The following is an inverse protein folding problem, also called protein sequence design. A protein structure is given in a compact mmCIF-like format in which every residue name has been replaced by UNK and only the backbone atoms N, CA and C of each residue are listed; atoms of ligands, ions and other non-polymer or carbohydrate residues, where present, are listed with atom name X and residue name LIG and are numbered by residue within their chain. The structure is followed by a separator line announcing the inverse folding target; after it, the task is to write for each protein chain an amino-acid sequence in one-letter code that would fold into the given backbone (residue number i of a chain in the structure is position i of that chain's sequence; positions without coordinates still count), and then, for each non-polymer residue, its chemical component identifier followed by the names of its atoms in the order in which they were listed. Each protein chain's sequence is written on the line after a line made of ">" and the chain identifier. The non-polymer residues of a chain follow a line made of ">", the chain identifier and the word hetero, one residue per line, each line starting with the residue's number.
data_IF_969875811531
#
_entry.id   IF_969875811531
#
_cell.length_a   1.000
_cell.length_b   1.000
_cell.length_c   1.000
_cell.angle_alpha   90.00
_cell.angle_beta   90.00
_cell.angle_gamma   90.00
#
_symmetry.space_group_name_H-M   'P 1'
#
loop_
_entity.id
_entity.type
_entity.pdbx_description
1 polymer ?
#
# COMPACT_ATOMS: atom_id res chain seq x y z
N UNK A 1 76.15 -8.97 -11.56
CA UNK A 1 75.23 -9.38 -12.90
C UNK A 1 74.56 -10.48 -12.16
N UNK A 2 73.36 -10.55 -10.57
CA UNK A 2 72.91 -11.62 -10.27
C UNK A 2 71.34 -10.47 -9.75
N UNK A 3 71.53 -9.35 -9.93
CA UNK A 3 69.89 -8.54 -9.49
C UNK A 3 68.66 -8.51 -10.90
N UNK A 4 69.30 -8.85 -11.84
CA UNK A 4 68.12 -8.78 -13.23
C UNK A 4 67.16 -10.17 -13.35
N UNK A 5 67.70 -11.34 -12.78
CA UNK A 5 67.09 -12.25 -12.86
C UNK A 5 65.92 -12.41 -12.03
N UNK A 6 65.71 -11.98 -10.59
CA UNK A 6 64.75 -11.89 -9.30
C UNK A 6 63.74 -10.98 -9.84
N UNK A 7 63.89 -10.10 -10.89
CA UNK A 7 62.41 -9.16 -11.52
C UNK A 7 61.96 -9.87 -12.24
N UNK A 8 62.25 -10.56 -12.88
CA UNK A 8 61.57 -10.85 -14.11
C UNK A 8 60.51 -12.04 -13.97
N UNK A 9 60.88 -12.57 -12.04
CA UNK A 9 59.89 -13.95 -12.36
C UNK A 9 58.31 -13.49 -11.19
N UNK A 10 58.93 -12.11 -10.47
CA UNK A 10 57.72 -11.84 -9.53
C UNK A 10 56.18 -11.47 -10.47
N UNK A 11 56.46 -11.00 -11.36
CA UNK A 11 55.64 -9.75 -12.30
C UNK A 11 55.08 -11.02 -13.38
N UNK A 12 55.24 -12.28 -13.45
CA UNK A 12 54.12 -13.22 -14.06
C UNK A 12 53.64 -13.93 -13.03
N UNK A 13 54.04 -13.92 -12.01
CA UNK A 13 53.11 -13.99 -10.93
C UNK A 13 51.78 -13.44 -10.06
N UNK A 14 52.16 -11.83 -10.64
CA UNK A 14 51.33 -10.89 -10.49
C UNK A 14 49.76 -10.94 -11.45
N UNK A 15 51.14 -10.72 -12.72
CA UNK A 15 49.80 -11.15 -14.05
C UNK A 15 49.44 -12.45 -14.49
N UNK A 16 49.79 -13.69 -13.85
CA UNK A 16 48.78 -14.78 -13.79
C UNK A 16 47.65 -14.64 -12.69
N UNK A 17 47.75 -14.13 -11.80
CA UNK A 17 46.74 -13.64 -10.98
C UNK A 17 45.85 -12.38 -10.84
N UNK A 18 46.07 -11.88 -12.00
CA UNK A 18 45.10 -10.86 -12.52
C UNK A 18 44.41 -11.25 -13.47
N UNK A 19 45.13 -11.78 -14.53
CA UNK A 19 44.50 -12.52 -15.82
C UNK A 19 43.32 -14.18 -14.89
N UNK A 20 43.88 -14.23 -14.01
CA UNK A 20 42.92 -15.34 -13.26
C UNK A 20 41.83 -15.19 -12.70
N UNK A 21 41.70 -14.02 -11.62
CA UNK A 21 40.66 -13.05 -11.31
C UNK A 21 39.80 -12.31 -12.72
N UNK A 22 40.36 -11.73 -13.44
CA UNK A 22 39.86 -10.84 -14.64
C UNK A 22 38.75 -11.87 -15.37
N UNK A 23 39.22 -13.38 -15.17
CA UNK A 23 38.62 -14.51 -16.02
C UNK A 23 37.57 -14.66 -14.93
N UNK A 24 37.41 -15.35 -13.74
CA UNK A 24 36.92 -15.54 -13.04
C UNK A 24 35.22 -14.25 -13.17
N UNK A 25 35.31 -13.32 -13.46
CA UNK A 25 33.97 -12.18 -13.20
C UNK A 25 33.42 -12.72 -14.69
N UNK A 26 34.00 -12.86 -16.00
CA UNK A 26 33.39 -12.93 -16.72
C UNK A 26 32.35 -14.62 -16.89
N UNK A 27 32.92 -15.32 -15.73
CA UNK A 27 32.59 -16.71 -15.80
C UNK A 27 30.95 -16.49 -14.87
N UNK A 28 30.82 -15.31 -14.15
CA UNK A 28 29.38 -15.46 -13.13
C UNK A 28 27.92 -14.81 -13.99
N UNK A 29 27.93 -14.52 -15.11
CA UNK A 29 26.69 -14.36 -16.72
C UNK A 29 26.73 -16.05 -16.69
N UNK A 30 26.98 -16.73 -16.24
CA UNK A 30 26.28 -18.13 -16.95
C UNK A 30 24.49 -17.90 -16.60
N UNK A 31 24.07 -17.42 -17.79
CA UNK A 31 22.80 -17.81 -17.58
C UNK A 31 22.02 -18.96 -17.38
N UNK A 32 21.26 -19.46 -16.55
CA UNK A 32 21.06 -20.56 -15.88
C UNK A 32 20.09 -20.91 -16.95
N UNK A 33 20.83 -21.91 -18.31
CA UNK A 33 19.66 -22.57 -19.09
C UNK A 33 19.14 -23.86 -18.56
N UNK A 34 17.89 -23.61 -18.76
CA UNK A 34 17.06 -24.51 -17.85
C UNK A 34 17.44 -25.85 -18.84
N UNK A 35 17.20 -27.13 -18.81
CA UNK A 35 17.49 -28.14 -20.10
C UNK A 35 16.12 -29.16 -19.29
N UNK A 36 15.10 -28.95 -20.02
CA UNK A 36 14.13 -29.59 -19.99
C UNK A 36 13.94 -31.00 -20.70
N UNK A 37 13.76 -32.37 -20.40
CA UNK A 37 14.00 -33.26 -20.94
C UNK A 37 12.55 -33.72 -21.87
N UNK A 38 12.52 -33.83 -23.13
CA UNK A 38 12.03 -34.19 -24.11
C UNK A 38 12.07 -35.78 -24.40
N UNK A 39 10.66 -36.29 -24.45
CA UNK A 39 10.42 -37.47 -24.91
C UNK A 39 10.44 -37.83 -26.60
N UNK A 40 12.17 -38.34 -26.82
CA UNK A 40 12.67 -39.00 -28.02
C UNK A 40 12.92 -37.91 -28.75
N UNK A 41 13.86 -36.80 -27.80
CA UNK A 41 14.71 -35.57 -28.63
C UNK A 41 15.53 -35.37 -27.06
N UNK A 42 16.95 -35.06 -27.81
CA UNK A 42 17.68 -34.28 -26.98
C UNK A 42 16.87 -33.20 -26.03
N UNK A 43 17.39 -33.10 -24.88
CA UNK A 43 17.40 -32.02 -23.79
C UNK A 43 17.05 -30.38 -24.01
N UNK A 44 16.15 -30.05 -24.59
CA UNK A 44 16.01 -28.52 -24.63
C UNK A 44 16.85 -27.72 -23.96
N UNK A 45 17.47 -27.00 -24.33
CA UNK A 45 17.82 -25.71 -23.30
C UNK A 45 17.07 -24.62 -23.59
N UNK A 46 15.92 -24.41 -22.76
CA UNK A 46 15.60 -23.02 -22.66
C UNK A 46 15.70 -21.45 -22.03
N UNK A 47 16.05 -20.92 -21.66
CA UNK A 47 16.35 -19.54 -21.58
C UNK A 47 14.26 -19.42 -20.50
N UNK A 48 14.45 -18.85 -19.36
CA UNK A 48 13.41 -18.87 -18.80
C UNK A 48 13.03 -17.49 -18.73
N UNK A 49 13.24 -16.40 -20.01
CA UNK A 49 13.08 -15.41 -19.49
C UNK A 49 12.61 -14.15 -18.91
N UNK A 50 10.90 -15.33 -18.65
CA UNK A 50 10.24 -14.57 -17.95
C UNK A 50 10.40 -14.47 -16.43
N UNK A 51 10.98 -16.28 -15.88
CA UNK A 51 12.04 -15.70 -14.70
C UNK A 51 13.11 -14.87 -14.42
N UNK A 52 13.36 -14.36 -15.78
CA UNK A 52 14.53 -12.72 -15.75
C UNK A 52 13.40 -11.86 -15.19
N UNK A 53 12.47 -11.67 -15.87
CA UNK A 53 11.37 -10.47 -16.14
C UNK A 53 11.20 -10.49 -14.32
N UNK A 54 10.73 -11.35 -14.00
CA UNK A 54 10.55 -11.00 -12.77
C UNK A 54 11.59 -11.10 -11.36
N UNK A 55 12.75 -11.43 -11.85
CA UNK A 55 13.79 -11.36 -11.23
C UNK A 55 14.53 -9.79 -11.02
N UNK A 56 14.44 -9.27 -12.39
CA UNK A 56 14.28 -8.16 -13.13
C UNK A 56 13.46 -7.11 -11.88
N UNK A 57 12.48 -7.26 -12.10
CA UNK A 57 11.18 -6.52 -11.31
C UNK A 57 11.78 -6.77 -9.95
N UNK A 58 12.27 -7.63 -9.17
CA UNK A 58 12.40 -7.56 -7.61
C UNK A 58 13.16 -6.75 -7.56
N UNK A 59 14.31 -6.81 -8.17
CA UNK A 59 15.87 -5.85 -8.38
C UNK A 59 15.16 -4.04 -8.21
N UNK A 60 14.66 -3.87 -9.29
CA UNK A 60 14.10 -2.44 -9.05
C UNK A 60 13.03 -2.35 -8.04
N UNK A 61 12.39 -2.96 -7.90
CA UNK A 61 11.50 -3.13 -6.42
C UNK A 61 12.29 -2.67 -4.88
N UNK A 62 12.82 -3.47 -5.25
CA UNK A 62 13.83 -3.01 -4.09
C UNK A 62 14.84 -1.34 -3.99
N UNK A 63 15.04 -1.13 -5.24
CA UNK A 63 15.73 0.35 -5.63
C UNK A 63 14.81 1.12 -5.64
N UNK A 64 13.23 0.66 -4.62
CA UNK A 64 12.14 1.73 -5.08
C UNK A 64 11.90 2.01 -6.44
N UNK A 65 12.31 1.83 -7.44
CA UNK A 65 12.09 2.47 -8.66
C UNK A 65 11.01 1.25 -9.25
N UNK A 66 9.67 1.68 -8.51
CA UNK A 66 8.09 0.83 -9.17
C UNK A 66 7.96 1.48 -10.04
N UNK A 67 8.22 2.23 -10.68
CA UNK A 67 8.19 2.52 -12.48
C UNK A 67 8.50 1.39 -13.42
N UNK A 68 9.70 1.22 -13.09
CA UNK A 68 10.69 0.08 -14.01
C UNK A 68 9.98 -1.25 -12.97
N UNK A 69 10.28 -1.31 -11.99
CA UNK A 69 9.45 -2.93 -11.54
C UNK A 69 8.13 -3.06 -12.62
N UNK A 70 7.53 -2.29 -12.33
CA UNK A 70 5.88 -2.73 -13.11
C UNK A 70 6.22 -3.37 -14.32
N UNK A 71 6.75 -2.33 -15.05
CA UNK A 71 7.55 -2.56 -16.44
C UNK A 71 8.14 -4.25 -16.52
N UNK A 72 8.76 -4.60 -15.96
CA UNK A 72 9.00 -5.89 -15.81
C UNK A 72 8.15 -7.10 -15.54
N UNK A 73 7.16 -6.68 -14.11
CA UNK A 73 6.32 -7.47 -13.63
C UNK A 73 5.42 -7.86 -15.04
N UNK A 74 4.90 -6.66 -15.55
CA UNK A 74 4.25 -6.62 -16.58
C UNK A 74 4.54 -7.55 -17.73
N UNK A 75 6.38 -7.71 -17.90
CA UNK A 75 6.87 -8.49 -18.90
C UNK A 75 6.64 -10.10 -18.62
N UNK A 76 7.43 -10.23 -17.10
CA UNK A 76 6.95 -12.03 -16.69
C UNK A 76 5.77 -12.41 -16.44
N UNK A 77 4.50 -11.49 -16.23
CA UNK A 77 2.88 -11.88 -16.24
C UNK A 77 2.84 -12.90 -17.64
N UNK A 78 3.27 -12.73 -18.73
CA UNK A 78 3.26 -13.16 -20.31
C UNK A 78 3.34 -14.92 -20.34
N UNK A 79 3.91 -14.93 -19.03
CA UNK A 79 3.92 -16.68 -18.85
C UNK A 79 3.65 -17.22 -17.15
N UNK A 80 2.71 -17.88 -17.37
CA UNK A 80 1.41 -18.68 -16.39
C UNK A 80 2.01 -18.92 -15.34
N UNK A 81 3.14 -19.56 -14.71
CA UNK A 81 3.93 -19.97 -14.09
C UNK A 81 4.46 -18.63 -13.31
N UNK A 82 4.80 -17.50 -13.37
CA UNK A 82 4.90 -16.28 -12.82
C UNK A 82 3.66 -15.33 -12.96
N UNK A 83 3.00 -15.84 -13.21
CA UNK A 83 1.56 -14.97 -13.35
C UNK A 83 1.12 -14.23 -12.19
N UNK A 84 0.70 -15.39 -11.41
CA UNK A 84 0.50 -14.47 -10.38
C UNK A 84 0.96 -13.85 -9.65
N UNK A 85 2.36 -14.72 -9.22
CA UNK A 85 3.37 -13.51 -8.20
C UNK A 85 4.03 -11.94 -8.89
N UNK A 86 4.27 -12.06 -9.87
CA UNK A 86 4.19 -10.92 -11.02
C UNK A 86 2.65 -10.25 -10.81
N UNK A 87 1.60 -10.59 -11.15
CA UNK A 87 0.57 -9.60 -10.97
C UNK A 87 0.21 -8.91 -9.50
N UNK A 88 0.91 -9.57 -8.41
CA UNK A 88 0.31 -9.31 -6.96
C UNK A 88 1.48 -8.29 -6.46
N UNK A 89 2.68 -8.39 -7.27
CA UNK A 89 4.24 -7.12 -6.93
C UNK A 89 3.56 -5.72 -8.03
N UNK A 90 3.32 -6.16 -9.44
CA UNK A 90 2.38 -5.19 -10.18
C UNK A 90 1.23 -4.56 -9.35
N UNK A 91 0.66 -4.95 -8.98
CA UNK A 91 -0.35 -4.45 -8.32
C UNK A 91 0.45 -3.34 -7.17
N UNK A 92 1.33 -3.91 -6.32
CA UNK A 92 2.17 -3.38 -5.16
C UNK A 92 2.80 -2.24 -5.55
N UNK A 93 3.01 -1.94 -6.87
CA UNK A 93 3.87 -1.03 -7.49
C UNK A 93 2.75 0.25 -7.69
N UNK A 94 1.89 -0.33 -8.36
CA UNK A 94 0.62 0.67 -8.81
C UNK A 94 0.25 1.58 -7.41
N UNK A 95 0.36 0.85 -6.17
CA UNK A 95 0.11 1.35 -5.14
C UNK A 95 1.25 2.73 -4.82
N UNK A 96 2.03 2.12 -4.90
CA UNK A 96 3.41 3.14 -4.73
C UNK A 96 3.72 4.19 -5.61
N UNK A 97 2.94 4.14 -7.13
CA UNK A 97 3.04 4.99 -8.03
C UNK A 97 1.62 5.58 -7.63
N UNK A 98 1.26 5.70 -6.87
CA UNK A 98 -0.49 6.35 -6.78
C UNK A 98 -1.20 6.57 -7.76
N UNK A 99 -0.84 5.28 -8.45
CA UNK A 99 -2.24 4.63 -9.73
C UNK A 99 -3.13 3.91 -9.05
N UNK A 100 -4.25 4.23 -8.49
CA UNK A 100 -4.85 3.44 -7.52
C UNK A 100 -6.06 2.76 -8.94
N UNK A 101 -6.33 4.01 -9.72
CA UNK A 101 -7.62 3.49 -10.88
C UNK A 101 -6.97 2.13 -11.23
N UNK A 102 -5.98 1.92 -11.05
CA UNK A 102 -4.76 0.55 -12.14
C UNK A 102 -5.21 -0.71 -10.64
N UNK A 103 -4.70 -0.24 -9.78
CA UNK A 103 -4.47 -0.44 -8.17
C UNK A 103 -5.47 -1.54 -7.60
N UNK A 104 -6.53 -0.76 -7.78
CA UNK A 104 -8.06 -1.59 -7.45
C UNK A 104 -8.72 -2.34 -7.96
N UNK A 105 -8.75 -2.63 -9.09
CA UNK A 105 -9.23 -3.91 -9.87
C UNK A 105 -8.05 -4.90 -10.31
N UNK A 106 -6.81 -5.00 -9.84
CA UNK A 106 -5.87 -6.03 -9.01
C UNK A 106 -6.15 -6.59 -7.89
N UNK A 107 -5.69 -5.72 -6.54
CA UNK A 107 -6.23 -5.66 -5.65
C UNK A 107 -7.63 -6.98 -5.36
N UNK A 108 -8.50 -6.73 -5.91
CA UNK A 108 -10.16 -7.31 -6.02
C UNK A 108 -9.91 -8.90 -7.13
N UNK A 109 -9.32 -9.00 -7.86
CA UNK A 109 -9.32 -9.70 -7.94
C UNK A 109 -8.26 -10.81 -7.79
N UNK A 110 -7.12 -10.25 -6.65
CA UNK A 110 -6.45 -10.83 -5.88
C UNK A 110 -7.37 -11.51 -4.61
N UNK A 111 -8.20 -10.95 -4.12
CA UNK A 111 -9.13 -10.69 -3.36
C UNK A 111 -10.20 -12.36 -4.13
N UNK A 112 -10.64 -11.95 -4.77
CA UNK A 112 -11.44 -13.26 -5.08
C UNK A 112 -11.06 -14.46 -5.09
N UNK A 113 -9.43 -14.67 -4.96
CA UNK A 113 -8.74 -16.12 -4.99
C UNK A 113 -8.54 -16.16 -3.51
N UNK A 114 -8.41 -15.11 -2.30
CA UNK A 114 -8.27 -15.54 -1.10
C UNK A 114 -8.98 -14.24 -0.34
N UNK A 115 -10.21 -14.32 -0.32
CA UNK A 115 -11.31 -13.50 0.21
C UNK A 115 -11.28 -13.41 1.39
N UNK A 116 -11.04 -14.12 2.25
CA UNK A 116 -10.28 -13.81 4.20
C UNK A 116 -9.57 -13.31 4.37
N UNK A 117 -8.20 -12.98 3.21
CA UNK A 117 -6.82 -12.00 3.56
C UNK A 117 -7.03 -10.70 4.02
N UNK A 118 -7.00 -10.75 5.33
CA UNK A 118 -7.30 -9.37 5.88
C UNK A 118 -6.22 -8.16 5.70
N UNK A 119 -5.03 -8.78 5.24
CA UNK A 119 -4.15 -7.55 4.90
C UNK A 119 -4.18 -7.18 2.95
N UNK A 120 -5.06 -8.09 2.41
CA UNK A 120 -5.51 -7.47 1.07
C UNK A 120 -6.49 -6.71 1.42
N UNK A 121 -7.49 -7.02 2.32
CA UNK A 121 -8.71 -6.43 2.37
C UNK A 121 -8.31 -4.78 2.82
N UNK A 122 -7.41 -4.93 3.84
CA UNK A 122 -6.69 -3.63 4.61
C UNK A 122 -6.08 -2.69 3.07
N UNK A 123 -5.33 -3.51 2.39
CA UNK A 123 -4.80 -2.82 0.87
C UNK A 123 -6.47 -1.77 0.12
N UNK A 124 -7.26 -2.92 0.15
CA UNK A 124 -8.21 -2.46 -0.57
C UNK A 124 -9.33 -1.26 -0.08
N UNK A 125 -9.04 -1.57 1.46
CA UNK A 125 -9.92 -0.05 2.11
C UNK A 125 -9.21 1.34 1.64
N UNK A 126 -7.88 0.78 2.18
CA UNK A 126 -6.53 1.95 1.63
C UNK A 126 -6.74 3.00 0.70
N UNK A 127 -6.86 1.96 -0.73
CA UNK A 127 -6.93 2.34 -1.87
C UNK A 127 -8.82 2.94 -2.35
N UNK A 128 -9.48 2.73 -1.39
CA UNK A 128 -10.82 3.45 -1.33
C UNK A 128 -10.58 4.73 -0.91
N UNK A 129 -9.84 4.91 0.78
CA UNK A 129 -9.43 6.33 0.86
C UNK A 129 -9.01 7.53 0.33
N UNK A 130 -7.81 6.31 -0.85
CA UNK A 130 -6.89 7.12 -1.44
C UNK A 130 -7.40 7.84 -2.55
N UNK A 131 -8.76 7.19 -3.25
CA UNK A 131 -9.37 8.02 -3.91
C UNK A 131 -10.79 8.51 -3.74
N UNK A 132 -10.74 9.02 -2.66
CA UNK A 132 -11.97 9.58 -1.63
C UNK A 132 -13.40 9.16 -1.41
N UNK A 133 -13.45 7.76 -1.72
CA UNK A 133 -14.48 6.75 -1.67
C UNK A 133 -14.11 6.18 -0.02
N UNK A 134 -13.82 7.59 1.01
CA UNK A 134 -14.36 7.02 2.37
C UNK A 134 -15.25 6.20 2.78
N UNK A 135 -16.00 5.87 2.09
CA UNK A 135 -17.58 4.94 2.89
C UNK A 135 -17.26 3.87 2.52
N UNK A 136 -16.76 3.18 1.24
CA UNK A 136 -16.33 1.94 1.35
C UNK A 136 -14.95 1.48 2.15
N UNK A 137 -14.41 2.32 2.56
CA UNK A 137 -12.96 2.54 3.12
C UNK A 137 -13.38 1.99 4.58
N UNK A 138 -14.43 3.30 5.59
CA UNK A 138 -14.72 2.66 6.68
C UNK A 138 -15.22 1.43 6.84
N UNK A 139 -16.33 0.99 5.83
CA UNK A 139 -16.90 -0.48 5.81
C UNK A 139 -15.99 -1.83 5.97
N UNK A 140 -15.42 -1.21 5.14
CA UNK A 140 -14.15 -2.63 5.35
C UNK A 140 -13.22 -2.35 6.55
N UNK A 141 -12.68 -1.37 7.15
CA UNK A 141 -12.35 -1.18 8.01
C UNK A 141 -13.04 -1.79 9.38
N UNK A 142 -14.57 -1.43 9.33
CA UNK A 142 -15.28 -2.12 10.41
C UNK A 142 -15.10 -3.01 10.29
N UNK A 143 -15.41 -4.15 9.05
CA UNK A 143 -15.24 -5.68 9.41
C UNK A 143 -14.10 -6.34 9.95
N UNK A 144 -12.38 -5.37 9.42
CA UNK A 144 -11.86 -5.50 9.49
C UNK A 144 -11.36 -6.14 11.21
N UNK A 145 -11.75 -4.66 11.83
CA UNK A 145 -11.65 -4.18 13.46
C UNK A 145 -12.71 -5.62 14.48
N UNK A 146 -13.72 -5.60 13.84
CA UNK A 146 -15.00 -6.90 14.13
C UNK A 146 -14.14 -7.79 14.06
N UNK A 147 -13.73 -8.46 13.00
CA UNK A 147 -12.63 -10.08 12.94
C UNK A 147 -11.53 -9.33 13.67
N UNK A 148 -10.65 -8.62 14.40
CA UNK A 148 -9.43 -8.50 14.80
C UNK A 148 -9.40 -7.07 15.65
N UNK A 149 -10.39 -6.96 16.46
CA UNK A 149 -10.31 -6.13 17.60
C UNK A 149 -9.08 -4.81 17.94
N UNK A 150 -7.98 -6.08 18.24
CA UNK A 150 -6.95 -5.80 18.79
C UNK A 150 -5.84 -5.52 17.96
N UNK A 151 -6.42 -5.09 16.57
CA UNK A 151 -4.76 -4.46 15.93
C UNK A 151 -5.27 -3.24 15.96
N UNK A 152 -4.20 -2.86 16.34
CA UNK A 152 -3.71 -1.60 16.16
C UNK A 152 -3.93 -0.56 14.79
N UNK A 153 -2.76 -1.40 14.10
CA UNK A 153 -2.89 -0.52 12.14
C UNK A 153 -4.25 -0.04 11.76
N UNK A 154 -4.82 -1.51 12.28
CA UNK A 154 -6.58 -1.32 11.93
C UNK A 154 -7.20 -0.24 11.92
N UNK A 155 -6.67 0.13 13.15
CA UNK A 155 -7.46 1.09 14.01
C UNK A 155 -6.54 2.58 13.32
N UNK A 156 -5.44 2.32 13.60
CA UNK A 156 -4.99 3.85 13.02
C UNK A 156 -5.67 4.08 12.04
N UNK A 157 -5.39 3.03 10.92
CA UNK A 157 -6.06 3.68 9.27
C UNK A 157 -7.71 3.92 9.49
N UNK A 158 -8.29 2.85 10.37
CA UNK A 158 -9.69 3.93 10.62
C UNK A 158 -10.28 5.02 11.13
N UNK A 159 -9.18 5.06 11.99
CA UNK A 159 -9.07 6.97 12.57
C UNK A 159 -9.00 7.65 11.90
N UNK A 160 -7.71 7.39 10.55
CA UNK A 160 -7.22 8.47 9.30
C UNK A 160 -8.29 8.48 8.35
N UNK A 161 -8.96 7.28 8.00
CA UNK A 161 -9.82 7.33 6.86
C UNK A 161 -11.54 8.34 7.57
N UNK A 162 -11.82 7.98 8.80
CA UNK A 162 -12.98 9.11 9.79
C UNK A 162 -12.54 10.44 9.47
N UNK A 163 -11.35 10.77 9.71
CA UNK A 163 -10.48 12.28 9.77
C UNK A 163 -10.14 13.03 8.40
N UNK A 164 -10.07 12.18 7.42
CA UNK A 164 -9.96 12.49 6.08
C UNK A 164 -11.75 12.72 5.52
N UNK A 165 -12.46 12.25 5.87
CA UNK A 165 -14.04 12.41 5.61
C UNK A 165 -14.15 13.53 6.05
N UNK A 166 -14.12 15.00 5.48
CA UNK A 166 -14.24 16.21 5.53
C UNK A 166 -15.51 17.12 5.50
N UNK A 167 -16.57 16.32 4.01
CA UNK A 167 -17.19 16.91 3.22
C UNK A 167 -18.49 16.67 3.54
N UNK A 168 -18.49 15.47 4.61
CA UNK A 168 -20.08 15.77 5.28
C UNK A 168 -19.39 15.45 7.04
N UNK A 169 -19.17 16.02 7.69
CA UNK A 169 -18.87 15.22 8.90
C UNK A 169 -20.29 14.92 9.72
N UNK A 170 -20.92 13.75 9.17
CA UNK A 170 -22.10 13.17 9.52
C UNK A 170 -21.88 12.87 11.36
N UNK A 171 -22.78 13.57 12.14
CA UNK A 171 -22.85 12.64 13.14
C UNK A 171 -22.54 11.56 13.63
N UNK A 172 -22.98 10.41 12.87
CA UNK A 172 -21.88 9.19 12.97
C UNK A 172 -21.01 9.06 12.52
N UNK A 173 -20.17 9.58 12.20
CA UNK A 173 -18.48 9.44 11.41
C UNK A 173 -18.01 10.15 13.08
N UNK A 174 -18.58 11.19 13.43
CA UNK A 174 -17.58 12.12 15.00
C UNK A 174 -18.03 11.20 15.76
N UNK A 175 -19.20 10.10 16.07
CA UNK A 175 -19.44 9.39 16.90
C UNK A 175 -18.10 7.73 16.96
N UNK A 176 -18.08 7.48 15.92
CA UNK A 176 -17.40 6.16 15.36
C UNK A 176 -16.03 6.86 15.66
N UNK A 177 -15.47 8.23 15.37
CA UNK A 177 -14.48 8.35 15.70
C UNK A 177 -13.69 8.50 16.91
N UNK A 178 -14.94 9.13 18.13
CA UNK A 178 -14.71 9.45 19.17
C UNK A 178 -14.68 7.93 20.00
N UNK A 179 -15.06 7.47 19.66
CA UNK A 179 -14.98 5.44 20.24
C UNK A 179 -14.12 4.87 19.66
N UNK A 180 -13.29 5.09 18.23
CA UNK A 180 -12.13 4.42 17.71
C UNK A 180 -10.66 5.15 18.57
N UNK A 181 -10.45 6.62 18.85
CA UNK A 181 -9.97 7.38 19.69
C UNK A 181 -9.97 6.73 20.73
N UNK A 182 -10.77 6.94 21.82
CA UNK A 182 -11.03 6.12 23.03
C UNK A 182 -10.64 4.67 22.85
N UNK A 183 -10.53 3.92 22.06
CA UNK A 183 -10.30 2.94 22.28
C UNK A 183 -8.35 2.75 22.10
N UNK A 184 -8.06 3.50 21.34
CA UNK A 184 -6.73 3.97 21.01
C UNK A 184 -6.02 4.50 21.99
N UNK A 185 -6.60 5.58 22.56
CA UNK A 185 -5.90 5.93 23.64
C UNK A 185 -5.55 4.97 25.54
N UNK A 186 -6.66 4.11 25.13
CA UNK A 186 -6.91 3.20 26.12
C UNK A 186 -6.14 2.56 25.88
N UNK A 187 -6.13 1.32 24.98
CA UNK A 187 -5.07 0.45 24.61
C UNK A 187 -4.05 0.49 24.05
N UNK A 188 -3.73 1.60 23.62
CA UNK A 188 -2.18 2.01 23.10
C UNK A 188 -1.94 3.18 23.00
N UNK A 189 -1.36 3.26 24.60
CA UNK A 189 -1.18 4.88 25.10
C UNK A 189 0.27 5.48 24.43
N UNK A 190 1.06 4.57 24.62
CA UNK A 190 2.75 4.68 23.45
C UNK A 190 2.61 5.07 22.24
N UNK A 191 0.94 5.28 21.77
CA UNK A 191 0.79 5.48 20.02
C UNK A 191 1.66 6.48 19.73
N UNK A 192 2.30 6.69 18.55
CA UNK A 192 3.19 7.87 17.99
C UNK A 192 1.90 8.83 17.30
N UNK A 193 1.09 8.55 17.29
CA UNK A 193 -0.26 8.81 16.43
C UNK A 193 -1.03 9.61 17.31
N UNK A 194 -1.44 9.14 18.35
CA UNK A 194 -1.97 9.60 19.40
C UNK A 194 -2.53 11.11 19.28
N UNK A 195 -1.20 11.92 19.45
CA UNK A 195 -1.52 13.42 19.78
C UNK A 195 -1.94 13.92 18.74
N UNK A 196 -2.05 13.56 17.17
CA UNK A 196 -2.45 13.68 15.85
C UNK A 196 -3.70 13.15 15.72
N UNK A 197 -4.16 12.45 16.35
CA UNK A 197 -5.77 12.20 16.70
C UNK A 197 -6.47 13.07 17.44
N UNK A 198 -6.12 13.43 18.35
CA UNK A 198 -6.29 13.59 19.77
C UNK A 198 -6.39 15.48 19.05
N UNK A 199 -5.34 16.45 18.16
CA UNK A 199 -6.07 17.25 17.51
C UNK A 199 -7.34 17.44 16.63
N UNK A 200 -7.32 16.21 15.94
CA UNK A 200 -8.12 16.10 15.19
C UNK A 200 -9.79 15.65 15.94
N UNK A 201 -9.68 15.06 17.08
CA UNK A 201 -11.18 15.11 18.04
C UNK A 201 -11.34 16.12 18.18
N UNK A 202 -10.33 17.16 18.74
CA UNK A 202 -10.39 18.69 19.23
C UNK A 202 -11.32 19.58 18.35
N UNK A 203 -10.68 19.46 16.87
CA UNK A 203 -11.43 20.37 15.83
C UNK A 203 -12.69 19.18 15.47
N UNK A 204 -12.98 18.35 15.24
CA UNK A 204 -14.27 17.68 15.27
C UNK A 204 -15.07 17.68 16.21
N UNK A 205 -14.92 18.17 17.50
CA UNK A 205 -16.32 18.67 18.43
C UNK A 205 -16.52 19.50 18.74
N UNK A 206 -15.70 20.52 18.30
CA UNK A 206 -15.75 21.86 17.94
C UNK A 206 -16.81 22.25 16.75
N UNK A 207 -16.59 21.44 15.40
CA UNK A 207 -17.32 21.83 14.73
C UNK A 207 -18.94 21.48 15.05
N UNK A 208 -18.84 20.44 15.74
CA UNK A 208 -19.97 19.69 15.86
C UNK A 208 -21.02 20.69 17.05
N UNK A 209 -20.73 21.49 18.00
CA UNK A 209 -20.73 22.28 18.86
C UNK A 209 -20.99 23.44 18.14
N UNK A 210 -20.54 24.23 17.03
CA UNK A 210 -20.97 25.13 16.12
C UNK A 210 -21.84 24.92 15.20
N UNK A 211 -22.30 23.68 14.30
CA UNK A 211 -23.60 23.15 13.97
C UNK A 211 -25.10 23.06 14.66
N UNK A 212 -24.33 22.89 16.16
CA UNK A 212 -25.84 22.87 16.92
C UNK A 212 -26.27 23.75 17.38
N UNK A 213 -25.24 24.72 17.93
CA UNK A 213 -25.76 26.41 17.85
C UNK A 213 -26.25 26.78 16.84
N UNK A 214 -26.31 26.52 15.39
CA UNK A 214 -26.06 26.89 13.91
C UNK A 214 -28.12 26.12 13.84
N UNK A 215 -28.04 24.78 14.38
CA UNK A 215 -29.48 24.51 14.18
C UNK A 215 -30.70 25.04 15.11
N UNK A 216 -30.10 25.05 16.59
CA UNK A 216 -30.59 25.88 17.39
C UNK A 216 -30.98 26.98 16.86
N UNK A 217 -30.10 28.56 16.81
CA UNK A 217 -30.71 29.25 16.29
C UNK A 217 -31.72 29.56 14.97
N UNK A 218 -31.52 28.37 13.97
CA UNK A 218 -32.56 28.52 13.44
C UNK A 218 -34.34 28.12 13.60
N UNK A 219 -33.89 27.17 14.39
CA UNK A 219 -35.39 26.49 15.29
C UNK A 219 -36.36 28.06 15.79
N UNK A 220 -35.39 28.47 16.41
CA UNK A 220 -35.60 29.84 17.18
C UNK A 220 -36.34 30.64 15.87
N UNK A 221 -35.33 31.25 15.17
CA UNK A 221 -35.90 32.18 14.13
C UNK A 221 -37.53 31.88 13.38
N UNK A 222 -37.66 30.29 13.45
CA UNK A 222 -38.52 29.94 12.32
C UNK A 222 -40.05 29.88 13.53
N UNK A 223 -39.90 30.01 15.05
CA UNK A 223 -40.88 30.03 16.08
C UNK A 223 -41.00 31.55 16.10
N UNK A 224 -40.17 32.39 16.29
CA UNK A 224 -40.11 33.56 16.56
C UNK A 224 -41.41 34.16 14.76
N UNK A 225 -40.59 33.83 13.71
CA UNK A 225 -41.22 34.25 12.74
C UNK A 225 -43.24 33.68 11.90
N UNK A 226 -43.38 32.21 13.14
CA UNK A 226 -44.87 31.64 13.29
C UNK A 226 -45.90 32.64 14.34
N UNK A 227 -44.89 32.82 15.51
CA UNK A 227 -45.71 33.72 16.73
C UNK A 227 -45.93 34.92 15.76
N UNK A 228 -45.52 35.79 15.49
CA UNK A 228 -45.24 37.23 14.37
C UNK A 228 -46.33 37.29 13.34
N UNK A 229 -46.52 36.10 13.20
CA UNK A 229 -47.67 35.32 11.75
C UNK A 229 -49.22 35.58 12.49
N UNK A 230 -49.35 34.66 13.70
CA UNK A 230 -50.31 34.61 14.57
C UNK A 230 -50.96 36.13 15.18
N UNK A 231 -50.15 36.56 15.46
CA UNK A 231 -50.66 38.19 15.80
C UNK A 231 -51.19 39.18 14.99
N UNK A 232 -50.76 38.97 13.86
CA UNK A 232 -51.41 39.32 12.64
C UNK A 232 -52.31 39.30 11.84
N UNK A 233 -52.98 38.02 12.20
CA UNK A 233 -54.47 37.38 11.66
C UNK A 233 -55.48 37.66 12.55
N UNK A 234 -55.29 38.58 14.26
CA UNK A 234 -56.49 38.24 14.86
C UNK A 234 -56.84 40.01 15.38
N UNK A 235 -56.22 40.97 14.35
CA UNK A 235 -56.63 42.13 14.27
C UNK A 235 -57.43 42.57 12.94
#
# INVERSE_FOLDING_TARGET
>A
MKLKKLFSAKNYLTAGFLAASLTMFFFSCASTELSVPVPGQGPIKTRNIYAEYYNLGESYYKLEDYKNAASYYELAMKKKEQYWAAYYKLAKCYIFTSEWDKALPMYRKILERDSENSSLKASVAYIYSMQGDFKHSIEIYEELLQAQPDNQEYLENYLAVLAADNKKFEKKNALKFTSAFETLKTDYPENKNLKTFEDKYKELMNIEDELVEAEEGQSEESEESNESKDLSENE
#
